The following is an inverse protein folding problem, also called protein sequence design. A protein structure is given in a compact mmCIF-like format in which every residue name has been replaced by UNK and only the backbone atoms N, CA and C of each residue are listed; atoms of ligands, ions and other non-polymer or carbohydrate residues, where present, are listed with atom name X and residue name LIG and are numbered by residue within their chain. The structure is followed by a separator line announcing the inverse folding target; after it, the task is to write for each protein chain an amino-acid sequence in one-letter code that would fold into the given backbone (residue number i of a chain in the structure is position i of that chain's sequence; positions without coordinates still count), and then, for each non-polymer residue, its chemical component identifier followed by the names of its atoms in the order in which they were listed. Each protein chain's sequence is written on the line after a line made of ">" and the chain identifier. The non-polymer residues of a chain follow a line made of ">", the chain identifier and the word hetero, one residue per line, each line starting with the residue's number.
data_IF_726549422132
#
_entry.id   IF_726549422132
#
_cell.length_a   1.000
_cell.length_b   1.000
_cell.length_c   1.000
_cell.angle_alpha   90.00
_cell.angle_beta   90.00
_cell.angle_gamma   90.00
#
_symmetry.space_group_name_H-M   'P 1'
#
loop_
_entity.id
_entity.type
_entity.pdbx_description
1 polymer ?
#
# COMPACT_ATOMS: atom_id res chain seq x y z
N UNK A 1 0.97 -15.13 -16.20
CA UNK A 1 -0.58 -14.25 -15.88
C UNK A 1 -0.48 -13.74 -14.19
N UNK A 2 -0.70 -12.29 -14.60
CA UNK A 2 -0.85 -11.23 -13.08
C UNK A 2 -1.96 -12.19 -12.38
N UNK A 3 -1.78 -13.08 -10.97
CA UNK A 3 -2.97 -13.18 -10.13
C UNK A 3 -3.56 -11.99 -9.79
N UNK A 4 -4.77 -11.81 -10.10
CA UNK A 4 -5.99 -10.82 -9.34
C UNK A 4 -5.61 -11.43 -7.63
N UNK A 5 -5.41 -10.44 -6.61
CA UNK A 5 -5.53 -10.36 -5.28
C UNK A 5 -6.97 -10.51 -4.80
N UNK A 6 -7.33 -11.37 -4.27
CA UNK A 6 -9.20 -11.05 -3.41
C UNK A 6 -8.94 -9.50 -3.01
N UNK A 7 -9.92 -9.27 -2.91
CA UNK A 7 -10.82 -7.71 -2.40
C UNK A 7 -10.31 -8.08 -0.66
N UNK A 8 -10.73 -8.86 -0.12
CA UNK A 8 -10.37 -9.48 0.72
C UNK A 8 -8.82 -9.33 1.63
N UNK A 9 -8.18 -9.51 0.59
CA UNK A 9 -6.90 -9.83 1.15
C UNK A 9 -6.31 -7.79 0.54
N UNK A 10 -6.70 -7.72 -0.29
CA UNK A 10 -6.33 -5.66 -0.56
C UNK A 10 -7.01 -4.93 0.48
N UNK A 11 -8.17 -5.66 1.07
CA UNK A 11 -9.00 -4.61 2.57
C UNK A 11 -7.97 -4.97 3.54
N UNK A 12 -7.70 -5.68 3.46
CA UNK A 12 -6.74 -5.91 4.70
C UNK A 12 -5.50 -5.50 4.97
N UNK A 13 -4.91 -5.53 3.72
CA UNK A 13 -3.60 -4.90 3.36
C UNK A 13 -3.60 -3.47 3.55
N UNK A 14 -4.94 -2.62 2.83
CA UNK A 14 -5.04 -1.02 3.55
C UNK A 14 -5.74 -0.69 4.87
N UNK A 15 -6.64 -1.90 5.47
CA UNK A 15 -6.60 -1.67 7.33
C UNK A 15 -4.89 -1.82 7.43
N UNK A 16 -4.20 -2.39 7.53
CA UNK A 16 -3.02 -2.31 8.01
C UNK A 16 -2.51 -1.17 7.57
N UNK A 17 -2.17 -1.03 6.48
CA UNK A 17 -1.46 0.39 6.25
C UNK A 17 -2.56 1.35 6.80
N UNK A 18 -3.55 1.71 6.83
CA UNK A 18 -4.24 2.56 8.02
C UNK A 18 -3.36 2.61 9.42
N UNK A 19 -3.33 1.90 9.82
CA UNK A 19 -3.33 1.63 11.17
C UNK A 19 -2.07 1.53 11.55
N UNK A 20 -0.92 1.40 11.06
CA UNK A 20 0.50 1.13 10.90
C UNK A 20 1.62 2.29 10.41
N UNK A 21 1.21 3.13 9.41
CA UNK A 21 1.47 4.16 8.56
C UNK A 21 1.08 5.75 9.28
N UNK A 22 0.61 5.78 10.40
CA UNK A 22 -0.14 7.26 10.67
C UNK A 22 -1.06 7.74 9.52
N UNK A 23 -1.90 7.04 8.63
CA UNK A 23 -2.29 7.23 7.70
C UNK A 23 -4.02 7.92 7.97
N UNK A 24 -4.08 8.66 7.52
CA UNK A 24 -6.10 9.24 8.21
C UNK A 24 -6.96 8.47 7.34
N UNK A 25 -6.73 8.55 5.79
CA UNK A 25 -7.43 7.65 4.74
C UNK A 25 -6.52 6.65 3.96
N UNK A 26 -6.76 5.78 3.40
CA UNK A 26 -5.93 5.13 2.44
C UNK A 26 -7.19 4.40 1.29
N UNK A 27 -7.14 4.43 0.48
CA UNK A 27 -7.61 3.88 -0.40
C UNK A 27 -7.45 3.22 -1.81
N UNK A 28 -7.53 1.61 -1.93
CA UNK A 28 -7.24 0.86 -3.40
C UNK A 28 -7.40 1.55 -4.55
N UNK A 29 -6.58 1.84 -5.25
CA UNK A 29 -6.60 2.14 -6.69
C UNK A 29 -6.46 1.34 -7.79
N UNK A 30 -5.72 0.46 -7.97
CA UNK A 30 -5.39 -0.34 -8.91
C UNK A 30 -4.43 -1.26 -8.57
N UNK A 31 -4.63 -2.85 -9.56
CA UNK A 31 -3.46 -3.54 -9.60
C UNK A 31 -2.31 -3.85 -10.64
N UNK A 32 -0.87 -3.57 -10.48
CA UNK A 32 -0.39 -3.62 -11.97
C UNK A 32 0.71 -4.43 -11.64
N UNK A 33 0.11 -5.19 -12.76
CA UNK A 33 1.22 -6.58 -12.60
C UNK A 33 0.59 -7.45 -11.15
N UNK A 34 2.24 -7.60 -10.43
CA UNK A 34 1.82 -8.26 -8.37
C UNK A 34 1.88 -6.58 -8.20
N UNK A 35 1.99 -5.59 -7.89
CA UNK A 35 1.59 -4.70 -7.28
C UNK A 35 0.48 -4.12 -6.71
N UNK A 36 0.36 -3.46 -5.52
CA UNK A 36 -1.46 -2.93 -5.41
C UNK A 36 -0.75 -1.76 -5.18
N UNK A 37 -1.73 -0.85 -5.86
CA UNK A 37 -1.21 0.51 -5.94
C UNK A 37 -2.19 0.90 -4.79
N UNK A 38 -1.89 1.97 -3.77
CA UNK A 38 -2.70 2.66 -2.86
C UNK A 38 -2.52 4.37 -3.34
N UNK A 39 -3.76 5.13 -3.06
CA UNK A 39 -3.87 6.18 -2.59
C UNK A 39 -4.11 6.53 -1.41
N UNK A 40 -3.52 7.43 -0.47
CA UNK A 40 -3.25 7.83 1.13
C UNK A 40 -3.53 9.55 1.43
N UNK A 41 -3.70 9.74 2.25
CA UNK A 41 -3.54 10.98 2.79
C UNK A 41 -3.46 11.09 4.45
N UNK A 42 -2.38 11.71 4.63
CA UNK A 42 -2.01 11.80 5.77
C UNK A 42 -2.65 12.66 6.88
N UNK A 43 -2.17 12.74 7.91
CA UNK A 43 -2.98 14.04 8.97
C UNK A 43 -2.63 15.46 8.69
N UNK A 44 -1.45 15.80 8.17
CA UNK A 44 -1.19 17.12 7.56
C UNK A 44 -2.14 17.31 6.61
N UNK A 45 -2.29 18.95 6.61
CA UNK A 45 -2.75 19.43 5.87
C UNK A 45 -2.72 19.37 4.26
N UNK A 46 -2.58 19.01 3.42
CA UNK A 46 -2.65 18.44 1.98
C UNK A 46 -1.42 17.11 1.93
N UNK A 47 -0.90 16.57 2.68
CA UNK A 47 -0.28 15.73 2.58
C UNK A 47 -1.15 14.72 2.08
N UNK A 48 -0.72 14.34 0.89
CA UNK A 48 -1.25 12.94 -0.35
C UNK A 48 0.20 11.64 -0.54
N UNK A 49 -0.36 11.26 -0.57
CA UNK A 49 0.72 9.77 -0.75
C UNK A 49 0.31 8.87 -1.81
N UNK A 50 1.35 8.14 -2.58
CA UNK A 50 0.88 7.13 -3.26
C UNK A 50 1.76 6.03 -2.37
N UNK A 51 1.24 4.92 -2.31
CA UNK A 51 2.00 3.35 -2.12
C UNK A 51 1.66 2.41 -3.30
N UNK A 52 2.87 1.41 -3.10
CA UNK A 52 3.05 -0.09 -3.61
C UNK A 52 3.09 -0.42 -2.96
N UNK A 53 2.49 -1.71 -2.34
CA UNK A 53 2.74 -2.90 -1.98
C UNK A 53 3.56 -3.61 -2.72
N UNK A 54 4.05 -4.89 -2.32
CA UNK A 54 4.54 -5.86 -3.07
C UNK A 54 4.18 -7.04 -2.51
N UNK A 55 3.41 -7.70 -2.43
CA UNK A 55 2.87 -9.08 -1.34
C UNK A 55 3.46 -10.45 -1.69
N UNK A 56 4.08 -10.28 -2.85
CA UNK A 56 5.70 -10.90 -2.87
C UNK A 56 6.29 -11.01 -1.84
N UNK A 57 7.25 -9.65 -1.99
CA UNK A 57 8.21 -9.54 -0.89
C UNK A 57 7.81 -9.21 0.31
N UNK A 58 6.52 -9.20 0.76
CA UNK A 58 5.77 -8.46 1.83
C UNK A 58 6.06 -6.90 1.92
N UNK A 59 6.76 -6.32 0.82
CA UNK A 59 7.40 -4.86 1.09
C UNK A 59 6.78 -3.65 0.20
N UNK A 60 6.65 -2.54 1.18
CA UNK A 60 6.09 -1.37 0.41
C UNK A 60 6.80 -0.06 0.09
N UNK A 61 7.11 0.14 -1.19
CA UNK A 61 7.31 1.41 -1.80
C UNK A 61 6.48 2.82 -1.66
N UNK A 62 6.81 4.32 -1.67
CA UNK A 62 6.07 5.10 -1.50
C UNK A 62 6.56 6.14 -2.45
N UNK A 63 5.95 6.78 -3.41
CA UNK A 63 5.90 7.77 -4.17
C UNK A 63 6.55 9.24 -3.92
N UNK A 64 7.55 9.32 -3.49
CA UNK A 64 8.18 10.67 -3.00
C UNK A 64 9.18 11.41 -4.35
N UNK A 65 8.82 12.72 -4.83
CA UNK A 65 9.65 13.60 -5.51
C UNK A 65 9.56 12.84 -6.91
N UNK A 66 8.48 11.99 -7.43
CA UNK A 66 9.04 11.14 -8.67
C UNK A 66 9.49 10.05 -8.88
N UNK A 67 9.85 9.92 -7.94
CA UNK A 67 10.81 7.94 -7.54
C UNK A 67 9.83 7.19 -6.36
N UNK A 68 9.99 6.12 -6.82
CA UNK A 68 9.26 4.91 -5.66
C UNK A 68 10.74 4.59 -4.98
N UNK A 69 10.23 5.00 -3.63
CA UNK A 69 11.31 4.88 -2.61
C UNK A 69 10.79 3.58 -1.61
N UNK A 70 11.49 2.64 -0.93
CA UNK A 70 11.51 1.73 -0.43
C UNK A 70 10.66 2.31 1.26
N UNK A 71 9.82 1.93 1.71
CA UNK A 71 9.60 2.20 3.09
C UNK A 71 10.24 1.29 4.00
N UNK A 72 11.29 2.29 4.61
CA UNK A 72 12.41 0.80 5.15
C UNK A 72 11.33 0.80 6.65
N UNK A 73 11.74 -0.78 7.28
CA UNK A 73 11.64 -1.39 8.92
C UNK A 73 9.86 -1.46 8.43
N UNK A 74 9.70 -1.27 7.10
CA UNK A 74 7.71 -1.71 7.35
C UNK A 74 7.72 -3.03 6.51
N UNK A 75 7.27 -4.08 7.26
CA UNK A 75 6.34 -5.56 6.26
C UNK A 75 5.23 -5.28 5.83
N UNK A 76 4.24 -5.96 5.33
CA UNK A 76 3.13 -6.38 5.50
C UNK A 76 2.59 -7.62 6.03
N UNK A 77 2.35 -7.59 6.61
CA UNK A 77 1.96 -9.32 7.71
C UNK A 77 0.66 -9.80 7.36
N UNK A 78 -0.42 -8.99 6.66
CA UNK A 78 -1.50 -9.26 5.91
C UNK A 78 -1.52 -11.03 5.16
N UNK A 79 -2.22 -11.78 4.93
CA UNK A 79 -2.03 -12.99 4.40
C UNK A 79 -3.41 -13.54 3.74
N UNK A 80 -2.76 -13.73 2.72
CA UNK A 80 -3.48 -13.84 1.47
C UNK A 80 -4.44 -15.33 1.81
N UNK A 81 -5.20 -15.11 2.31
CA UNK A 81 -6.12 -16.27 2.58
C UNK A 81 -7.11 -17.01 1.28
#
# INVERSE_FOLDING_TARGET
>A
MSKEYSRTYIESVKLEMLNRLGLKQVFFKEQIGDGLIFEAVGFDKGSKHRFCVRPKTKTIDEFISGKWMKVRSFTIKSVEI
#
